data_IF_536041440581
#
_entry.id   IF_536041440581
#
_cell.length_a   1.000
_cell.length_b   1.000
_cell.length_c   1.000
_cell.angle_alpha   90.00
_cell.angle_beta   90.00
_cell.angle_gamma   90.00
#
_symmetry.space_group_name_H-M   'P 1'
#
loop_
_entity.id
_entity.type
_entity.pdbx_description
1 polymer ?
#
# COMPACT_ATOMS: atom_id res chain seq x y z
N UNK A 1 -65.57 19.39 17.90
CA UNK A 1 -65.55 19.36 17.00
C UNK A 1 -64.21 19.92 16.55
N UNK A 2 -63.69 18.73 15.48
CA UNK A 2 -62.79 19.21 14.37
C UNK A 2 -61.51 20.10 14.75
N UNK A 3 -60.13 19.85 14.49
CA UNK A 3 -59.41 19.02 13.71
C UNK A 3 -59.05 20.19 12.11
N UNK A 4 -58.11 19.95 12.06
CA UNK A 4 -57.12 20.44 10.79
C UNK A 4 -56.21 21.24 10.44
N UNK A 5 -55.03 21.82 10.53
CA UNK A 5 -54.28 20.58 9.68
C UNK A 5 -53.48 21.74 8.41
N UNK A 6 -52.12 21.70 8.43
CA UNK A 6 -50.90 22.19 7.01
C UNK A 6 -50.69 23.72 7.22
N UNK A 7 -49.85 24.02 6.83
CA UNK A 7 -49.53 24.34 5.30
C UNK A 7 -47.71 24.64 5.68
N UNK A 8 -47.01 23.91 4.69
CA UNK A 8 -45.66 24.24 4.30
C UNK A 8 -45.16 25.51 3.56
N UNK A 9 -44.11 26.39 3.86
CA UNK A 9 -43.50 27.31 2.33
C UNK A 9 -42.01 27.43 3.34
N UNK A 10 -40.70 26.71 2.81
CA UNK A 10 -40.19 27.12 1.38
C UNK A 10 -39.64 28.75 1.34
N UNK A 11 -38.47 29.01 0.78
CA UNK A 11 -37.97 30.75 0.36
C UNK A 11 -37.04 31.09 1.61
N UNK A 12 -35.79 30.99 1.23
CA UNK A 12 -34.88 31.16 -0.04
C UNK A 12 -33.51 31.53 0.26
N UNK A 13 -33.03 30.75 -1.21
CA UNK A 13 -31.34 31.44 -1.10
C UNK A 13 -31.10 32.29 -1.65
N UNK A 14 -29.49 32.87 -0.99
CA UNK A 14 -29.16 34.07 -1.26
C UNK A 14 -27.63 33.61 -2.05
N UNK A 15 -27.98 33.86 -3.47
CA UNK A 15 -26.74 33.90 -3.92
C UNK A 15 -26.26 35.03 -3.52
N UNK A 16 -24.72 35.02 -3.65
CA UNK A 16 -24.12 36.34 -3.86
C UNK A 16 -23.06 36.40 -4.71
N UNK A 17 -22.59 36.45 -6.74
CA UNK A 17 -22.04 36.34 -7.06
C UNK A 17 -21.30 37.83 -6.89
N UNK A 18 -19.63 37.20 -6.70
CA UNK A 18 -18.64 38.47 -7.38
C UNK A 18 -17.98 38.15 -8.62
N UNK A 19 -17.51 38.90 -9.15
CA UNK A 19 -17.18 38.84 -10.86
C UNK A 19 -15.45 39.47 -10.60
N UNK A 20 -14.87 38.77 -11.53
CA UNK A 20 -13.53 39.47 -12.54
C UNK A 20 -12.30 39.31 -12.01
N UNK A 21 -11.68 38.30 -13.01
CA UNK A 21 -10.46 38.71 -13.66
C UNK A 21 -8.97 37.96 -13.28
N UNK A 22 -8.47 37.64 -13.90
CA UNK A 22 -6.83 37.17 -13.76
C UNK A 22 -6.75 35.76 -14.15
N UNK A 23 -6.33 35.49 -15.21
CA UNK A 23 -5.56 34.47 -15.57
C UNK A 23 -4.14 34.14 -14.91
N UNK A 24 -4.28 33.40 -13.83
CA UNK A 24 -2.92 32.75 -13.30
C UNK A 24 -2.78 31.33 -13.85
N UNK A 25 -1.74 31.01 -13.92
CA UNK A 25 -1.46 29.47 -13.98
C UNK A 25 -1.34 28.65 -12.47
N UNK A 26 -3.04 28.05 -12.35
CA UNK A 26 -3.02 27.29 -10.87
C UNK A 26 -1.69 26.16 -10.77
N UNK A 27 -0.60 26.81 -10.61
CA UNK A 27 0.15 25.92 -9.50
C UNK A 27 -0.70 25.05 -8.84
N UNK A 28 -0.99 24.22 -9.05
CA UNK A 28 -2.09 22.92 -8.29
C UNK A 28 -1.05 22.92 -6.46
N UNK A 29 -1.49 23.31 -5.50
CA UNK A 29 -1.58 24.03 -4.08
C UNK A 29 -1.29 21.90 -4.52
N UNK A 30 0.36 22.05 -3.23
CA UNK A 30 0.58 20.55 -3.24
C UNK A 30 -0.88 19.83 -2.70
N UNK A 31 -0.73 18.56 -2.58
CA UNK A 31 -1.86 17.82 -2.44
C UNK A 31 -2.25 17.63 -0.80
N UNK A 32 -3.03 18.33 0.31
CA UNK A 32 -2.93 18.94 1.40
C UNK A 32 -3.51 17.30 2.05
N UNK A 33 -3.36 16.00 1.30
CA UNK A 33 -4.31 15.36 2.25
C UNK A 33 -2.99 13.51 1.50
N UNK A 34 -3.27 12.95 2.30
CA UNK A 34 -2.73 11.70 2.42
C UNK A 34 -4.05 10.45 1.65
N UNK A 35 -3.57 9.42 0.85
CA UNK A 35 -4.47 8.48 0.98
C UNK A 35 -3.45 7.37 0.76
N UNK A 36 -4.24 6.02 1.15
CA UNK A 36 -3.27 4.75 1.91
C UNK A 36 -4.22 3.95 1.52
N UNK A 37 -3.79 3.00 0.68
CA UNK A 37 -4.29 1.89 -0.47
C UNK A 37 -3.11 0.89 0.26
N UNK A 38 -4.12 -0.63 -0.49
CA UNK A 38 -2.86 -1.61 -0.36
C UNK A 38 -4.13 -3.02 -0.52
N UNK A 39 -3.18 -4.05 -0.17
CA UNK A 39 -4.10 -5.00 0.29
C UNK A 39 -4.83 -5.62 1.41
N UNK A 40 -5.80 -6.03 1.91
CA UNK A 40 -5.80 -6.61 3.16
C UNK A 40 -6.46 -8.29 3.02
N UNK A 41 -5.76 -8.78 3.65
CA UNK A 41 -5.83 -10.67 4.09
C UNK A 41 -6.33 -10.90 4.82
N UNK A 42 -7.43 -11.50 5.20
CA UNK A 42 -8.07 -11.86 6.26
C UNK A 42 -7.53 -13.38 6.81
N UNK A 43 -7.59 -13.61 7.79
CA UNK A 43 -6.92 -14.72 8.25
C UNK A 43 -8.01 -15.87 8.52
N UNK A 44 -8.03 -17.08 7.94
CA UNK A 44 -9.31 -18.15 8.74
C UNK A 44 -9.57 -18.18 10.18
N UNK A 45 -10.64 -18.04 10.57
CA UNK A 45 -10.70 -17.78 12.37
C UNK A 45 -11.97 -19.42 12.60
N UNK A 46 -11.30 -19.64 13.34
CA UNK A 46 -12.19 -20.76 13.76
C UNK A 46 -12.40 -20.12 15.64
N UNK A 47 -11.99 -19.66 16.26
CA UNK A 47 -12.18 -18.91 17.77
C UNK A 47 -13.57 -18.39 17.41
N UNK A 48 -14.28 -18.82 18.21
CA UNK A 48 -15.53 -18.30 17.68
C UNK A 48 -16.02 -17.17 19.16
N UNK A 49 -15.05 -17.31 20.34
CA UNK A 49 -14.97 -15.79 21.20
C UNK A 49 -14.00 -14.58 20.62
N UNK A 50 -13.62 -14.60 19.03
CA UNK A 50 -12.82 -13.37 18.43
C UNK A 50 -13.81 -12.76 17.26
N UNK A 51 -14.40 -13.75 16.53
CA UNK A 51 -15.38 -13.35 15.30
C UNK A 51 -16.83 -14.24 16.17
N UNK A 52 -18.19 -13.86 16.02
CA UNK A 52 -19.39 -14.08 16.37
C UNK A 52 -19.26 -15.70 15.91
N UNK A 53 -20.16 -16.41 16.06
CA UNK A 53 -20.13 -18.16 15.62
C UNK A 53 -19.95 -17.87 13.69
N UNK A 54 -19.57 -18.09 13.27
CA UNK A 54 -19.69 -17.98 11.75
C UNK A 54 -18.25 -19.40 11.48
N UNK A 55 -18.72 -20.46 11.85
CA UNK A 55 -18.39 -21.68 11.29
C UNK A 55 -17.60 -22.19 10.04
N UNK A 56 -17.34 -21.30 9.53
CA UNK A 56 -16.90 -21.11 7.83
C UNK A 56 -15.42 -21.21 8.15
N UNK A 57 -14.87 -22.96 7.19
CA UNK A 57 -13.84 -22.83 6.65
C UNK A 57 -14.05 -21.84 5.11
N UNK A 58 -13.16 -21.50 5.03
CA UNK A 58 -13.14 -20.25 3.38
C UNK A 58 -13.60 -18.73 4.01
N UNK A 59 -12.19 -17.85 3.89
CA UNK A 59 -11.65 -16.40 4.11
C UNK A 59 -12.70 -15.81 3.54
N UNK A 60 -13.42 -15.79 2.66
CA UNK A 60 -14.45 -15.04 1.60
C UNK A 60 -15.65 -14.72 2.56
N UNK A 61 -16.24 -15.06 3.63
CA UNK A 61 -17.39 -14.64 4.17
C UNK A 61 -16.96 -13.90 5.36
N UNK A 62 -16.18 -13.69 6.00
CA UNK A 62 -15.20 -13.05 6.82
C UNK A 62 -14.55 -11.78 6.28
N UNK A 63 -14.22 -11.86 4.84
CA UNK A 63 -13.90 -10.61 4.20
C UNK A 63 -15.11 -9.76 3.92
N UNK A 64 -16.10 -10.36 3.37
CA UNK A 64 -17.21 -9.51 2.82
C UNK A 64 -18.06 -9.04 4.71
N UNK A 65 -17.70 -10.01 5.84
CA UNK A 65 -17.60 -9.22 7.02
C UNK A 65 -16.95 -7.36 7.52
N UNK A 66 -15.94 -7.88 6.83
CA UNK A 66 -14.84 -6.87 7.23
C UNK A 66 -15.22 -5.64 5.97
N UNK A 67 -15.55 -5.84 4.67
CA UNK A 67 -16.29 -4.82 4.20
C UNK A 67 -17.51 -3.84 4.35
N UNK A 68 -18.39 -5.14 5.01
CA UNK A 68 -19.50 -4.44 5.36
C UNK A 68 -19.77 -3.68 6.68
N UNK A 69 -19.16 -3.93 7.69
CA UNK A 69 -18.87 -3.61 9.03
C UNK A 69 -17.42 -3.42 9.67
N UNK A 70 -16.12 -3.86 9.06
CA UNK A 70 -15.44 -3.34 10.14
C UNK A 70 -14.49 -1.81 10.31
N UNK A 71 -14.85 -1.08 11.28
CA UNK A 71 -13.94 -0.15 11.96
C UNK A 71 -12.68 0.06 11.53
N UNK A 72 -12.16 1.04 10.44
CA UNK A 72 -11.28 1.57 10.16
C UNK A 72 -10.85 2.63 10.80
N UNK A 73 -9.79 2.44 12.12
CA UNK A 73 -9.11 3.87 12.26
C UNK A 73 -7.60 3.90 11.75
N UNK A 74 -7.63 5.01 11.95
CA UNK A 74 -5.91 5.82 11.39
C UNK A 74 -5.73 7.11 12.65
N UNK A 75 -4.53 6.36 13.15
CA UNK A 75 -4.49 7.01 14.22
C UNK A 75 -5.28 7.61 15.32
N UNK A 76 -6.04 6.15 15.41
CA UNK A 76 -7.15 6.30 16.58
C UNK A 76 -8.59 6.94 16.30
N UNK A 77 -8.09 7.31 15.11
CA UNK A 77 -9.66 8.19 14.53
C UNK A 77 -10.09 7.65 13.56
N UNK A 78 -11.56 7.37 13.76
CA UNK A 78 -12.63 6.44 12.87
C UNK A 78 -12.22 7.37 11.45
N UNK A 79 -12.15 6.88 10.56
CA UNK A 79 -12.15 6.68 9.39
C UNK A 79 -13.03 6.40 8.12
N UNK A 80 -13.74 6.87 7.29
CA UNK A 80 -14.46 5.93 6.16
C UNK A 80 -12.98 5.53 5.55
N UNK A 81 -13.54 3.85 4.44
CA UNK A 81 -12.74 3.55 3.95
C UNK A 81 -13.57 2.70 2.83
N UNK A 82 -12.73 2.39 1.50
CA UNK A 82 -13.71 1.22 0.98
C UNK A 82 -12.57 -0.13 0.86
N UNK A 83 -13.07 -1.45 0.77
CA UNK A 83 -13.02 -2.31 0.62
C UNK A 83 -13.46 -3.36 -0.60
N UNK A 84 -12.86 -3.60 -1.58
CA UNK A 84 -13.04 -4.84 -2.51
C UNK A 84 -12.70 -6.07 -2.62
N UNK A 85 -13.94 -6.73 -2.41
CA UNK A 85 -13.71 -8.22 -1.61
C UNK A 85 -13.07 -9.42 -2.55
N UNK A 86 -13.63 -8.57 -3.43
CA UNK A 86 -13.11 -9.49 -5.07
C UNK A 86 -11.48 -9.53 -5.15
N UNK A 87 -11.08 -8.26 -5.25
CA UNK A 87 -9.45 -7.94 -5.14
C UNK A 87 -8.66 -7.71 -3.93
N UNK A 88 -9.66 -8.27 -2.92
CA UNK A 88 -9.05 -7.72 -1.77
C UNK A 88 -7.89 -6.64 -1.37
N UNK A 89 -8.63 -5.18 -2.62
CA UNK A 89 -8.13 -4.08 -2.25
C UNK A 89 -8.95 -3.15 -1.35
N UNK A 90 -8.38 -1.96 -0.40
CA UNK A 90 -8.39 -1.48 0.30
C UNK A 90 -7.98 -0.22 -0.10
N UNK A 91 -9.06 1.15 -0.06
CA UNK A 91 -8.64 2.35 0.06
C UNK A 91 -9.46 3.20 1.30
N UNK A 92 -8.02 4.28 1.67
CA UNK A 92 -8.52 5.08 2.97
C UNK A 92 -8.49 6.77 2.16
N UNK A 93 -9.08 7.15 1.77
CA UNK A 93 -8.65 8.68 1.39
C UNK A 93 -8.61 10.13 2.39
N UNK A 94 -8.72 11.43 2.07
CA UNK A 94 -8.48 12.51 2.60
C UNK A 94 -7.68 12.78 4.28
N UNK A 95 -7.13 11.97 4.22
CA UNK A 95 -6.19 11.86 5.49
C UNK A 95 -5.33 13.15 5.77
N UNK A 96 -5.20 13.19 7.23
CA UNK A 96 -4.64 14.84 7.29
C UNK A 96 -2.82 14.16 7.15
N UNK A 97 -2.20 14.82 6.51
CA UNK A 97 -0.88 14.80 7.03
C UNK A 97 -0.22 14.42 8.46
N UNK A 98 0.15 13.12 8.66
CA UNK A 98 1.29 12.79 10.20
C UNK A 98 2.20 12.61 9.76
N UNK A 99 3.39 12.06 10.55
CA UNK A 99 4.78 11.68 10.62
C UNK A 99 4.67 10.13 10.39
N UNK A 100 3.37 9.08 10.82
CA UNK A 100 3.17 8.10 10.37
C UNK A 100 1.59 7.78 10.91
N UNK A 101 0.97 6.55 9.72
CA UNK A 101 -0.38 6.36 10.00
C UNK A 101 -0.31 4.80 10.85
N UNK A 102 -1.26 5.00 12.00
CA UNK A 102 -1.47 3.51 12.64
C UNK A 102 -2.73 2.83 12.02
N UNK A 103 -2.48 2.21 11.09
CA UNK A 103 -3.97 1.91 10.20
C UNK A 103 -4.29 0.44 10.70
N UNK A 104 -5.49 0.30 11.63
CA UNK A 104 -6.32 -0.75 11.83
C UNK A 104 -7.75 -0.74 11.09
N UNK A 105 -7.92 -1.99 11.05
CA UNK A 105 -9.28 -2.77 10.72
C UNK A 105 -9.71 -3.34 11.82
N UNK A 106 -10.71 -3.58 12.39
CA UNK A 106 -11.40 -4.13 13.60
C UNK A 106 -12.89 -4.26 13.44
N UNK A 107 -12.87 -6.06 13.09
CA UNK A 107 -14.24 -6.43 13.12
C UNK A 107 -14.50 -7.11 14.38
N UNK A 108 -15.41 -6.88 15.07
CA UNK A 108 -15.82 -7.21 16.66
C UNK A 108 -14.75 -7.31 17.47
N UNK A 109 -13.55 -8.96 17.92
CA UNK A 109 -12.50 -8.72 18.36
C UNK A 109 -11.29 -8.89 17.02
N UNK A 110 -11.51 -9.09 16.12
CA UNK A 110 -10.15 -9.23 15.52
C UNK A 110 -9.83 -7.78 14.83
N UNK A 111 -8.66 -7.26 15.21
CA UNK A 111 -8.55 -6.16 15.02
C UNK A 111 -6.84 -6.67 13.84
N UNK A 112 -6.77 -6.08 12.32
CA UNK A 112 -5.67 -5.97 11.32
C UNK A 112 -4.80 -4.93 11.33
N UNK A 113 -3.95 -5.07 11.52
CA UNK A 113 -2.48 -3.79 11.70
C UNK A 113 -1.91 -3.31 11.06
N UNK A 114 -1.56 -2.08 10.47
CA UNK A 114 -0.15 -1.89 9.91
C UNK A 114 0.18 -0.18 10.45
N UNK A 115 1.93 -0.38 10.66
CA UNK A 115 1.87 0.89 10.79
C UNK A 115 3.02 1.41 9.28
N UNK A 116 2.34 2.52 8.77
CA UNK A 116 2.42 2.98 7.92
C UNK A 116 3.39 4.49 8.03
N UNK A 117 4.88 4.80 7.74
CA UNK A 117 5.23 5.72 7.63
C UNK A 117 4.97 6.74 6.58
N UNK A 118 4.73 8.07 7.00
CA UNK A 118 4.22 9.24 5.92
C UNK A 118 5.41 9.97 5.30
N UNK A 119 5.41 9.21 3.68
CA UNK A 119 6.39 9.63 2.77
C UNK A 119 6.07 9.83 1.44
N UNK A 120 4.93 10.24 1.46
CA UNK A 120 4.68 10.18 0.15
C UNK A 120 3.05 10.99 0.35
N UNK A 121 2.29 11.01 -0.44
CA UNK A 121 0.22 11.90 -0.60
C UNK A 121 -0.19 10.42 -0.98
N UNK A 122 0.23 9.88 -1.51
CA UNK A 122 -0.14 8.26 -1.57
C UNK A 122 0.58 7.20 -1.35
N UNK A 123 0.26 6.60 0.04
CA UNK A 123 1.06 5.26 0.37
C UNK A 123 0.26 3.78 -0.15
N UNK A 124 1.09 2.99 -0.05
CA UNK A 124 0.84 1.90 -0.22
C UNK A 124 1.26 0.47 0.77
N UNK A 125 0.28 -0.20 1.57
CA UNK A 125 0.91 -0.81 2.17
C UNK A 125 -0.38 -1.85 2.56
N UNK A 126 0.41 -3.46 2.46
CA UNK A 126 -0.45 -4.33 2.85
C UNK A 126 -1.14 -4.47 4.46
N UNK A 127 -2.42 -4.83 4.42
CA UNK A 127 -2.34 -5.03 5.97
C UNK A 127 -2.95 -6.74 6.16
N UNK A 128 -2.40 -7.48 6.86
CA UNK A 128 -2.57 -8.90 7.11
C UNK A 128 -2.01 -9.11 8.95
N UNK A 129 -2.05 -10.36 8.76
CA UNK A 129 -1.27 -10.98 10.56
C UNK A 129 0.28 -10.50 10.61
N UNK A 130 1.08 -10.47 9.43
CA UNK A 130 2.44 -10.20 9.48
C UNK A 130 2.44 -9.00 9.63
N UNK A 131 1.67 -7.51 8.84
CA UNK A 131 1.99 -6.61 8.94
C UNK A 131 1.04 -6.16 10.68
N UNK A 132 0.14 -6.69 11.16
CA UNK A 132 -0.15 -6.96 12.71
C UNK A 132 0.79 -7.14 13.47
N UNK A 133 1.96 -8.19 13.35
CA UNK A 133 2.67 -8.89 14.16
C UNK A 133 4.35 -7.47 14.57
N UNK A 134 4.17 -7.33 12.95
CA UNK A 134 5.01 -6.26 12.61
C UNK A 134 5.37 -4.84 13.29
N UNK A 135 3.70 -4.71 13.51
CA UNK A 135 3.27 -3.42 13.78
C UNK A 135 3.04 -3.40 15.97
N UNK A 136 2.58 -4.41 16.28
CA UNK A 136 2.77 -5.02 17.39
C UNK A 136 4.39 -4.93 18.10
N UNK A 137 5.45 -5.60 17.28
CA UNK A 137 7.00 -5.86 17.74
C UNK A 137 7.38 -4.40 17.27
N UNK A 138 6.77 -3.38 16.62
CA UNK A 138 7.48 -1.84 16.84
C UNK A 138 7.00 -1.02 18.18
N UNK A 139 5.71 -1.41 18.55
CA UNK A 139 4.61 -1.22 19.54
C UNK A 139 6.16 -1.68 21.12
N UNK A 140 5.86 -2.67 21.07
CA UNK A 140 6.72 -3.66 21.75
C UNK A 140 7.94 -2.87 22.37
N UNK A 141 8.72 -2.69 21.37
CA UNK A 141 10.30 -2.09 21.69
C UNK A 141 10.47 -0.59 21.26
N UNK A 142 8.94 0.12 21.50
CA UNK A 142 8.99 1.88 21.65
C UNK A 142 9.62 1.85 20.43
N UNK A 143 9.55 1.92 19.25
CA UNK A 143 9.55 2.21 17.99
C UNK A 143 9.46 3.75 17.74
N UNK A 144 9.98 4.75 17.70
CA UNK A 144 9.68 5.99 17.66
C UNK A 144 9.33 6.38 15.86
N UNK A 145 8.62 7.01 15.18
CA UNK A 145 8.08 7.45 13.69
C UNK A 145 9.09 7.53 12.77
N UNK A 146 10.14 8.21 13.63
CA UNK A 146 11.29 7.95 12.37
C UNK A 146 12.24 7.08 13.04
N UNK A 147 11.96 5.97 13.41
CA UNK A 147 13.02 4.85 13.98
C UNK A 147 12.07 3.63 12.81
N UNK A 148 10.80 3.71 12.78
CA UNK A 148 9.83 3.02 12.12
C UNK A 148 9.85 2.88 10.28
N UNK A 149 10.43 4.20 9.92
CA UNK A 149 10.72 4.80 8.49
C UNK A 149 11.96 4.00 8.04
N UNK A 150 13.06 3.78 9.09
CA UNK A 150 14.45 3.05 8.94
C UNK A 150 14.91 1.54 9.31
N UNK A 151 13.48 1.06 9.56
CA UNK A 151 14.11 -0.50 10.46
C UNK A 151 12.83 -1.20 10.14
N UNK A 152 13.56 -2.55 9.69
CA UNK A 152 12.90 -3.60 9.00
C UNK A 152 13.06 -4.55 10.23
N UNK A 153 12.23 -5.25 10.86
CA UNK A 153 12.22 -6.44 11.63
C UNK A 153 12.51 -8.10 11.06
N UNK A 154 13.32 -8.63 11.15
CA UNK A 154 13.34 -9.86 10.45
C UNK A 154 12.43 -10.56 10.34
N UNK A 155 12.00 -11.12 8.81
CA UNK A 155 11.36 -11.49 8.74
C UNK A 155 10.69 -12.95 9.27
N UNK A 156 11.66 -13.73 9.91
CA UNK A 156 11.35 -14.77 10.76
C UNK A 156 10.45 -14.69 12.01
N UNK A 157 10.92 -13.35 12.49
CA UNK A 157 10.21 -13.30 13.89
C UNK A 157 9.13 -12.90 13.51
N UNK A 158 8.63 -11.57 13.02
CA UNK A 158 7.35 -11.44 12.52
C UNK A 158 6.65 -12.56 12.00
N UNK A 159 6.73 -13.26 10.91
CA UNK A 159 6.66 -14.66 10.25
C UNK A 159 5.89 -15.35 11.42
N UNK A 160 7.14 -15.99 12.63
CA UNK A 160 6.77 -16.29 13.47
C UNK A 160 5.72 -15.99 14.42
N UNK A 161 5.85 -14.81 14.87
CA UNK A 161 4.65 -14.13 15.57
C UNK A 161 3.26 -14.06 14.62
N UNK A 162 3.11 -13.49 13.92
CA UNK A 162 2.12 -14.10 12.83
C UNK A 162 1.58 -15.78 13.42
N UNK A 163 2.66 -16.33 12.60
CA UNK A 163 1.96 -17.71 12.66
C UNK A 163 1.15 -18.10 13.85
N UNK A 164 1.80 -18.03 14.85
CA UNK A 164 1.21 -18.31 15.98
C UNK A 164 0.10 -17.66 16.35
N UNK A 165 -0.54 -16.06 16.17
CA UNK A 165 -1.42 -15.54 16.24
C UNK A 165 -2.97 -16.59 15.60
N UNK A 166 -2.29 -17.10 14.08
CA UNK A 166 -2.90 -17.74 13.13
C UNK A 166 -3.53 -19.31 13.83
N UNK A 167 -2.40 -19.62 14.51
CA UNK A 167 -3.01 -20.91 15.04
C UNK A 167 -3.49 -20.96 15.92
N UNK A 168 -3.48 -19.65 17.53
CA UNK A 168 -4.48 -19.15 18.02
C UNK A 168 -6.19 -19.15 17.50
N UNK A 169 -5.78 -17.84 16.72
CA UNK A 169 -7.36 -17.69 15.89
C UNK A 169 -8.25 -18.96 15.27
N UNK A 170 -7.41 -20.12 14.73
CA UNK A 170 -7.77 -21.49 14.90
C UNK A 170 -7.86 -22.37 15.84
N UNK A 171 -7.44 -22.22 16.65
CA UNK A 171 -8.17 -22.91 18.14
C UNK A 171 -9.64 -22.47 18.52
N UNK A 172 -10.75 -23.92 18.62
CA UNK A 172 -11.56 -23.66 18.63
C UNK A 172 -12.01 -23.48 19.88
N UNK A 173 -13.10 -22.64 20.25
CA UNK A 173 -13.46 -22.26 21.32
C UNK A 173 -12.30 -21.58 22.28
N UNK A 174 -11.36 -20.59 21.36
CA UNK A 174 -10.69 -19.59 22.07
C UNK A 174 -11.40 -18.37 22.06
N UNK A 175 -11.03 -18.02 23.35
CA UNK A 175 -11.94 -16.48 23.88
C UNK A 175 -10.78 -15.15 23.58
N UNK A 176 -11.89 -14.22 23.38
CA UNK A 176 -10.97 -13.16 23.56
C UNK A 176 -10.00 -12.88 24.38
N UNK A 177 -10.30 -13.50 25.72
CA UNK A 177 -9.64 -13.05 26.79
C UNK A 177 -8.38 -13.64 26.75
N UNK A 178 -8.43 -15.09 26.05
CA UNK A 178 -7.68 -15.91 26.45
C UNK A 178 -6.31 -16.21 25.25
N UNK A 179 -7.36 -15.08 24.08
CA UNK A 179 -6.27 -15.01 23.04
C UNK A 179 -5.35 -13.40 23.57
N UNK A 180 -5.86 -12.88 24.14
CA UNK A 180 -5.02 -11.28 24.26
C UNK A 180 -3.70 -11.77 25.19
N UNK A 181 -4.54 -12.63 25.94
CA UNK A 181 -3.33 -12.97 27.29
C UNK A 181 -2.08 -14.40 26.18
N UNK A 182 -2.73 -14.74 25.79
CA UNK A 182 -1.38 -15.93 25.01
C UNK A 182 -0.45 -14.58 23.86
N UNK A 183 -1.14 -13.67 23.28
CA UNK A 183 -0.66 -12.43 22.52
C UNK A 183 0.38 -11.14 23.52
N UNK A 184 -0.32 -11.64 24.75
CA UNK A 184 0.51 -10.26 25.52
C UNK A 184 1.89 -11.22 26.29
N UNK A 185 1.24 -12.65 26.51
CA UNK A 185 2.41 -13.21 26.92
C UNK A 185 3.56 -13.55 26.23
N UNK A 186 3.27 -13.78 24.58
CA UNK A 186 3.97 -13.84 23.72
C UNK A 186 5.21 -12.76 23.45
N UNK A 187 4.33 -11.61 23.32
CA UNK A 187 5.06 -10.45 23.31
C UNK A 187 6.08 -10.24 24.49
N UNK A 188 5.61 -10.22 25.38
CA UNK A 188 6.36 -10.27 26.94
C UNK A 188 7.59 -11.55 26.58
N UNK A 189 7.37 -12.87 25.80
CA UNK A 189 8.43 -13.59 25.98
C UNK A 189 9.52 -13.44 24.76
N UNK A 190 9.33 -12.45 23.90
CA UNK A 190 9.85 -11.88 22.89
C UNK A 190 10.82 -10.91 23.28
N UNK A 191 10.45 -9.75 24.02
CA UNK A 191 11.10 -8.50 24.73
C UNK A 191 12.66 -9.84 25.80
N UNK A 192 12.24 -10.31 25.79
CA UNK A 192 12.60 -11.00 27.15
C UNK A 192 13.97 -11.49 26.36
N UNK A 193 13.57 -12.32 25.18
CA UNK A 193 14.56 -13.10 24.83
C UNK A 193 15.44 -12.65 23.47
N UNK A 194 14.61 -11.51 22.48
CA UNK A 194 15.15 -11.07 21.39
C UNK A 194 15.62 -9.56 22.05
N UNK A 195 16.85 -9.04 21.73
CA UNK A 195 17.14 -7.62 21.90
C UNK A 195 16.88 -6.75 20.95
N UNK A 196 16.73 -5.70 21.65
CA UNK A 196 16.23 -4.43 20.40
C UNK A 196 17.11 -4.76 18.67
N UNK A 197 18.61 -4.94 18.93
CA UNK A 197 19.51 -4.73 18.10
C UNK A 197 19.04 -6.47 17.01
N UNK A 198 18.61 -7.37 18.01
CA UNK A 198 18.45 -8.81 17.40
C UNK A 198 17.31 -8.55 16.38
N UNK A 199 16.25 -7.82 16.36
CA UNK A 199 14.78 -7.86 16.33
C UNK A 199 14.71 -7.42 14.71
N UNK A 200 15.97 -7.48 14.39
CA UNK A 200 16.11 -6.90 12.76
C UNK A 200 17.30 -6.22 12.39
N UNK A 201 16.75 -5.09 11.70
CA UNK A 201 18.05 -4.28 10.81
C UNK A 201 17.86 -2.84 10.93
N UNK A 202 18.57 -2.21 11.37
CA UNK A 202 18.58 -0.56 11.01
C UNK A 202 18.87 -0.35 9.68
N UNK A 203 18.36 0.38 8.81
CA UNK A 203 18.05 0.39 7.31
C UNK A 203 18.93 2.06 7.06
N UNK A 204 19.44 2.65 8.02
CA UNK A 204 20.30 3.50 8.00
C UNK A 204 21.89 3.33 8.40
N UNK A 205 22.59 4.04 6.54
CA UNK A 205 21.95 4.49 5.74
C UNK A 205 21.60 3.54 5.13
N UNK A 206 20.19 3.66 4.36
CA UNK A 206 20.25 2.64 2.98
C UNK A 206 21.23 2.19 2.30
N UNK A 207 20.87 1.11 1.47
CA UNK A 207 22.15 0.91 0.87
C UNK A 207 22.01 1.80 -0.55
N UNK A 208 23.45 2.30 -1.23
CA UNK A 208 23.20 3.29 -1.78
C UNK A 208 22.92 2.86 -3.24
N UNK A 209 21.96 3.18 -4.03
CA UNK A 209 21.74 3.33 -5.32
C UNK A 209 22.24 4.02 -6.03
N UNK A 210 22.33 5.39 -5.66
CA UNK A 210 22.78 6.73 -6.37
C UNK A 210 23.33 5.63 -7.78
N UNK A 211 23.39 6.21 -9.09
CA UNK A 211 23.53 6.25 -10.07
C UNK A 211 23.14 5.44 -11.37
N UNK A 212 23.53 4.81 -12.18
CA UNK A 212 22.26 4.19 -13.28
C UNK A 212 22.40 3.15 -13.70
N UNK A 213 21.09 2.13 -13.64
CA UNK A 213 20.93 0.92 -13.91
C UNK A 213 19.83 0.83 -15.59
N UNK A 214 20.72 -0.34 -15.92
CA UNK A 214 20.33 -0.46 -17.52
C UNK A 214 19.59 -2.13 -17.82
N UNK A 215 18.93 -2.21 -18.01
CA UNK A 215 18.05 -3.55 -18.53
C UNK A 215 18.18 -3.28 -19.99
N UNK A 216 18.18 -4.97 -20.44
CA UNK A 216 18.10 -5.02 -22.00
C UNK A 216 17.55 -5.82 -22.48
N UNK A 217 16.42 -5.49 -23.28
CA UNK A 217 15.33 -6.89 -23.94
C UNK A 217 14.34 -6.58 -23.10
N UNK A 218 14.58 -5.65 -21.86
CA UNK A 218 12.97 -5.80 -21.20
C UNK A 218 11.75 -5.50 -21.43
N UNK A 219 10.60 -6.22 -21.17
CA UNK A 219 9.65 -6.47 -21.22
C UNK A 219 8.32 -5.87 -20.40
N UNK A 220 7.77 -5.10 -21.40
CA UNK A 220 6.62 -4.48 -20.57
C UNK A 220 4.88 -4.27 -21.16
N UNK A 221 4.26 -4.00 -20.92
CA UNK A 221 3.09 -4.04 -21.92
C UNK A 221 1.81 -2.31 -21.58
N UNK A 222 1.80 -2.28 -22.58
CA UNK A 222 0.87 -1.03 -22.75
C UNK A 222 -0.62 -1.48 -22.50
N UNK A 223 -1.66 -0.88 -22.64
CA UNK A 223 -2.94 -0.98 -21.88
C UNK A 223 -4.29 -0.23 -23.01
N UNK A 224 -5.35 -0.41 -23.68
CA UNK A 224 -6.45 -0.11 -24.45
C UNK A 224 -6.79 0.07 -22.94
N UNK A 225 -8.13 1.19 -23.82
CA UNK A 225 -9.32 1.75 -23.54
C UNK A 225 -9.44 0.99 -22.20
N UNK A 226 -9.93 -0.59 -22.30
CA UNK A 226 -10.73 -1.22 -22.02
C UNK A 226 -9.92 -1.85 -20.35
N UNK A 227 -8.75 -1.65 -20.70
CA UNK A 227 -7.59 -1.59 -19.47
C UNK A 227 -7.13 -3.23 -19.46
N UNK A 228 -7.16 -3.56 -20.87
CA UNK A 228 -6.60 -5.21 -21.40
C UNK A 228 -5.06 -4.48 -21.66
N UNK A 229 -4.37 -5.64 -21.79
CA UNK A 229 -2.68 -5.56 -22.57
C UNK A 229 -3.10 -5.91 -23.94
N UNK A 230 -2.58 -4.04 -24.21
CA UNK A 230 -2.84 -4.39 -25.87
C UNK A 230 -1.41 -4.34 -26.31
N UNK A 231 -0.55 -4.13 -26.23
CA UNK A 231 0.88 -3.85 -26.77
C UNK A 231 1.84 -4.81 -25.37
N UNK A 232 2.42 -5.64 -26.32
CA UNK A 232 3.99 -5.72 -25.91
C UNK A 232 5.51 -5.11 -26.31
N UNK A 233 5.68 -4.21 -25.46
CA UNK A 233 6.99 -4.06 -25.64
C UNK A 233 8.27 -4.45 -25.52
N UNK A 234 9.20 -4.49 -26.10
CA UNK A 234 10.76 -5.06 -25.73
C UNK A 234 11.38 -3.97 -26.17
N UNK A 235 12.26 -3.19 -24.91
CA UNK A 235 13.03 -2.24 -24.88
C UNK A 235 14.13 -2.32 -24.20
N UNK A 236 15.05 -1.23 -24.34
CA UNK A 236 16.46 -0.87 -23.29
C UNK A 236 16.01 -0.10 -22.51
N UNK A 237 16.19 -0.36 -20.80
CA UNK A 237 15.44 0.38 -19.66
C UNK A 237 16.69 1.06 -19.17
N UNK A 238 16.73 2.51 -18.91
CA UNK A 238 17.84 3.25 -18.29
C UNK A 238 17.18 4.05 -16.67
N UNK A 239 17.55 3.19 -15.47
CA UNK A 239 16.94 3.84 -14.34
C UNK A 239 18.23 4.64 -13.75
N UNK A 240 18.41 6.14 -13.74
CA UNK A 240 18.60 7.24 -13.25
C UNK A 240 18.31 7.24 -11.72
N UNK A 241 18.86 7.28 -10.61
CA UNK A 241 18.69 7.34 -8.91
C UNK A 241 19.45 8.35 -8.62
N UNK A 242 19.16 9.40 -7.76
CA UNK A 242 19.65 9.83 -6.93
C UNK A 242 19.37 9.42 -5.04
N UNK A 243 19.66 9.16 -4.76
CA UNK A 243 19.45 8.93 -2.98
C UNK A 243 19.64 10.11 -1.89
N UNK A 244 18.87 10.13 -0.97
CA UNK A 244 19.28 10.75 0.24
C UNK A 244 18.38 10.44 1.51
N UNK A 245 19.52 10.04 1.70
CA UNK A 245 18.52 8.84 3.20
C UNK A 245 18.03 7.68 2.49
N UNK A 246 16.63 7.66 2.53
CA UNK A 246 16.06 6.13 2.35
C UNK A 246 14.97 6.84 1.05
N UNK A 247 14.94 8.11 0.80
CA UNK A 247 14.38 9.14 -0.51
C UNK A 247 15.53 8.66 -1.40
N UNK A 248 14.59 8.50 -3.03
CA UNK A 248 15.19 7.78 -3.89
C UNK A 248 14.11 9.17 -4.61
N UNK A 249 14.98 9.85 -5.64
CA UNK A 249 14.15 10.57 -7.23
C UNK A 249 15.22 9.76 -8.02
N UNK A 250 14.53 10.29 -9.78
CA UNK A 250 15.29 10.01 -10.17
C UNK A 250 14.52 10.14 -11.55
N UNK A 251 15.01 9.18 -12.94
CA UNK A 251 14.56 9.34 -14.25
C UNK A 251 14.19 7.50 -14.91
N UNK A 252 13.40 7.13 -15.08
CA UNK A 252 12.99 6.03 -15.95
C UNK A 252 12.37 6.38 -17.60
N UNK A 253 13.73 6.29 -17.93
CA UNK A 253 13.66 6.26 -19.64
C UNK A 253 13.75 4.42 -20.66
N UNK A 254 13.00 4.81 -21.20
CA UNK A 254 13.11 3.42 -22.27
C UNK A 254 13.05 3.50 -23.89
N UNK A 255 13.57 2.73 -24.36
CA UNK A 255 14.27 2.76 -25.80
C UNK A 255 13.37 2.10 -25.96
N UNK A 256 12.02 1.71 -27.15
CA UNK A 256 11.65 0.24 -27.85
C UNK A 256 12.42 -0.18 -28.86
N UNK A 257 13.34 -1.15 -29.08
CA UNK A 257 13.67 -2.03 -29.27
C UNK A 257 12.86 -2.83 -30.83
N UNK A 258 11.48 -2.83 -30.01
CA UNK A 258 10.68 -3.93 -30.78
C UNK A 258 9.30 -4.07 -30.00
N UNK A 259 7.73 -4.06 -31.08
CA UNK A 259 6.55 -4.13 -29.90
C UNK A 259 5.92 -5.09 -30.84
N UNK A 260 4.52 -5.83 -30.06
CA UNK A 260 3.69 -6.73 -30.60
C UNK A 260 2.34 -6.25 -30.40
N UNK A 261 1.74 -5.77 -31.30
CA UNK A 261 0.08 -5.84 -31.12
C UNK A 261 -0.25 -6.97 -30.70
N UNK A 262 -1.00 -6.95 -29.62
CA UNK A 262 -2.09 -8.09 -29.11
C UNK A 262 -3.47 -7.80 -29.26
N UNK A 263 -4.16 -6.67 -29.10
CA UNK A 263 -5.60 -6.46 -29.76
C UNK A 263 -5.69 -5.36 -30.50
N UNK A 264 -6.08 -5.59 -31.97
CA UNK A 264 -6.41 -4.70 -33.35
C UNK A 264 -7.06 -3.25 -32.51
N UNK A 265 -7.17 -2.81 -31.82
CA UNK A 265 -7.54 -1.45 -31.73
C UNK A 265 -6.93 -0.53 -32.48
N UNK A 266 -7.60 0.51 -32.73
CA UNK A 266 -6.26 1.90 -33.33
C UNK A 266 -5.33 2.05 -32.56
N UNK A 267 -4.09 1.74 -33.20
CA UNK A 267 -3.34 1.91 -32.45
C UNK A 267 -2.23 2.78 -33.10
N UNK A 268 -1.47 3.79 -32.37
CA UNK A 268 -0.29 4.66 -32.98
C UNK A 268 1.03 3.98 -32.64
N UNK A 269 1.75 3.80 -33.21
CA UNK A 269 3.94 2.99 -32.77
C UNK A 269 4.41 3.58 -31.62
N UNK A 270 4.66 2.35 -30.36
CA UNK A 270 4.52 3.26 -29.18
C UNK A 270 6.09 3.99 -29.12
N UNK A 271 6.38 4.96 -28.35
CA UNK A 271 7.45 5.48 -28.12
C UNK A 271 8.02 5.59 -27.07
N UNK A 272 9.38 5.66 -27.29
CA UNK A 272 10.17 5.66 -25.70
C UNK A 272 9.94 6.51 -24.91
N UNK A 273 10.16 6.28 -24.03
CA UNK A 273 9.49 7.10 -22.11
C UNK A 273 10.67 7.99 -22.00
N UNK A 274 10.33 9.16 -21.40
CA UNK A 274 11.46 9.49 -20.01
C UNK A 274 9.85 9.97 -18.81
N UNK A 275 10.18 8.89 -17.55
CA UNK A 275 9.24 10.00 -16.83
C UNK A 275 10.34 9.88 -15.67
N UNK A 276 10.11 11.33 -14.88
CA UNK A 276 11.12 10.92 -13.51
C UNK A 276 9.81 10.13 -12.85
N UNK A 277 10.75 10.03 -11.73
CA UNK A 277 10.03 8.80 -10.48
C UNK A 277 10.66 9.40 -9.30
N UNK A 278 9.50 9.11 -8.38
CA UNK A 278 10.01 9.52 -6.79
C UNK A 278 9.71 8.31 -5.66
N UNK A 279 10.57 7.73 -5.09
CA UNK A 279 10.23 6.44 -4.39
C UNK A 279 11.07 6.40 -3.03
N UNK A 280 11.74 5.48 -2.56
CA UNK A 280 12.17 4.77 -1.34
C UNK A 280 13.18 3.49 -1.87
N UNK A 281 14.05 3.39 -0.96
CA UNK A 281 15.00 2.30 -0.74
C UNK A 281 14.69 1.86 0.80
N UNK A 282 14.71 0.41 1.53
CA UNK A 282 14.41 -0.28 2.33
C UNK A 282 14.96 -1.15 2.35
N UNK A 283 16.64 -1.43 2.77
CA UNK A 283 16.99 -2.82 2.81
C UNK A 283 17.61 -3.26 1.60
N UNK A 284 17.00 -4.19 1.16
CA UNK A 284 17.23 -4.91 -0.39
C UNK A 284 16.00 -4.21 -1.70
N UNK A 285 15.02 -3.71 -0.90
CA UNK A 285 13.56 -3.13 -2.16
C UNK A 285 13.93 -1.83 -1.92
N UNK A 286 13.42 -1.37 -3.38
CA UNK A 286 13.25 0.06 -3.96
C UNK A 286 11.43 0.11 -4.40
N UNK A 287 10.91 0.72 -3.91
CA UNK A 287 10.01 1.15 -4.61
C UNK A 287 10.11 2.81 -4.95
N UNK A 288 8.76 2.56 -6.19
CA UNK A 288 8.71 4.75 -6.46
C UNK A 288 7.51 4.29 -7.40
N UNK A 289 6.65 5.78 -7.78
CA UNK A 289 5.87 5.59 -7.99
C UNK A 289 6.67 6.77 -9.73
N UNK A 290 5.99 6.83 -10.87
CA UNK A 290 6.21 7.47 -11.91
C UNK A 290 4.67 8.10 -12.05
N UNK A 291 4.48 8.90 -13.42
CA UNK A 291 3.26 9.44 -13.49
C UNK A 291 1.57 8.79 -13.54
N UNK A 292 1.64 7.36 -14.06
CA UNK A 292 0.77 6.82 -14.21
C UNK A 292 1.25 5.11 -13.91
N UNK A 293 2.67 4.91 -13.16
CA UNK A 293 2.79 3.62 -13.16
C UNK A 293 3.42 3.19 -11.70
N UNK A 294 3.64 2.61 -10.81
CA UNK A 294 4.83 2.58 -9.57
C UNK A 294 5.69 1.15 -10.23
N UNK A 295 6.66 1.27 -9.39
CA UNK A 295 7.98 0.19 -9.63
C UNK A 295 7.90 -0.12 -7.90
N UNK A 296 8.32 -1.93 -7.94
CA UNK A 296 8.95 -2.52 -6.87
C UNK A 296 9.81 -3.73 -7.18
N UNK A 297 11.39 -3.23 -6.54
CA UNK A 297 12.33 -3.84 -7.19
C UNK A 297 13.20 -4.38 -5.78
N UNK A 298 13.22 -5.88 -6.09
CA UNK A 298 14.84 -6.02 -4.90
C UNK A 298 16.27 -5.68 -5.49
N UNK A 299 17.25 -5.72 -5.07
CA UNK A 299 18.16 -5.73 -5.03
C UNK A 299 19.90 -6.00 -4.59
N UNK A 300 20.61 -6.52 -5.53
CA UNK A 300 21.59 -6.86 -5.12
C UNK A 300 23.09 -5.30 -5.03
N UNK A 301 24.19 -5.81 -4.97
CA UNK A 301 25.17 -5.14 -5.47
C UNK A 301 24.67 -4.26 -6.97
N UNK A 302 24.64 -5.42 -8.01
CA UNK A 302 25.17 -4.94 -9.21
C UNK A 302 23.41 -5.05 -9.90
N UNK A 303 22.66 -5.98 -9.30
CA UNK A 303 21.41 -6.04 -10.03
C UNK A 303 20.27 -5.85 -9.22
N UNK A 304 19.69 -4.72 -9.70
CA UNK A 304 17.57 -4.27 -9.80
C UNK A 304 16.70 -5.89 -10.31
N UNK A 305 15.96 -6.03 -9.57
CA UNK A 305 14.99 -6.63 -10.03
C UNK A 305 13.62 -6.33 -9.82
N UNK A 306 12.63 -6.14 -10.78
CA UNK A 306 11.01 -5.68 -10.01
C UNK A 306 10.24 -5.81 -11.61
N UNK A 307 9.00 -5.26 -10.71
CA UNK A 307 8.09 -5.07 -11.67
C UNK A 307 7.74 -3.39 -12.09
N UNK A 308 6.79 -3.26 -12.82
CA UNK A 308 6.25 -2.22 -12.98
C UNK A 308 4.81 -2.50 -13.07
N UNK A 309 3.80 -1.68 -12.21
CA UNK A 309 2.31 -1.85 -12.29
C UNK A 309 1.95 -0.87 -12.65
N UNK A 310 0.59 -0.69 -13.57
CA UNK A 310 -0.23 0.67 -13.85
C UNK A 310 -0.85 0.95 -12.84
N UNK A 311 -0.72 3.19 -12.51
CA UNK A 311 -1.48 3.05 -11.14
C UNK A 311 -2.59 3.86 -11.25
N UNK A 312 -2.62 3.89 -13.29
CA UNK A 312 -3.73 5.21 -14.38
C UNK A 312 -5.20 3.84 -14.36
N UNK A 313 -5.95 3.57 -13.39
CA UNK A 313 -6.89 2.94 -13.65
C UNK A 313 -8.33 3.18 -14.36
N UNK A 314 -8.28 4.80 -14.90
CA UNK A 314 -8.92 5.76 -15.57
C UNK A 314 -9.28 5.30 -16.93
N UNK A 315 -7.87 5.86 -17.08
CA UNK A 315 -7.35 5.57 -18.62
C UNK A 315 -6.60 4.96 -19.25
N UNK A 316 -5.67 3.86 -18.20
CA UNK A 316 -5.01 2.89 -18.44
C UNK A 316 -3.53 3.04 -19.07
N UNK A 317 -3.24 4.51 -19.05
CA UNK A 317 -2.31 5.34 -19.65
C UNK A 317 -0.63 4.79 -18.96
N UNK A 318 -0.94 3.81 -18.03
CA UNK A 318 -0.12 3.56 -17.59
C UNK A 318 1.09 1.90 -18.34
N UNK A 319 1.94 1.39 -17.63
CA UNK A 319 2.55 0.31 -18.07
C UNK A 319 2.60 -0.49 -16.88
N UNK A 320 2.72 -2.16 -17.32
CA UNK A 320 2.76 -3.26 -16.22
C UNK A 320 3.40 -3.85 -16.97
N UNK A 321 4.52 -4.91 -16.06
CA UNK A 321 5.32 -5.84 -16.26
C UNK A 321 5.19 -7.25 -15.70
N UNK A 322 5.44 -7.87 -16.10
CA UNK A 322 5.36 -9.34 -15.92
C UNK A 322 5.72 -9.34 -14.19
N UNK A 323 5.68 -10.28 -12.89
CA UNK A 323 6.58 -10.18 -12.20
C UNK A 323 7.80 -10.48 -12.10
N UNK A 324 8.74 -9.78 -12.10
CA UNK A 324 10.39 -9.72 -11.70
C UNK A 324 10.68 -10.05 -13.27
N UNK A 325 10.26 -9.20 -14.34
CA UNK A 325 10.41 -9.04 -15.56
C UNK A 325 11.92 -8.07 -15.71
N UNK A 326 11.85 -7.18 -15.32
CA UNK A 326 12.99 -6.17 -15.54
C UNK A 326 14.18 -6.19 -14.27
N UNK A 327 15.19 -6.60 -15.52
CA UNK A 327 16.39 -6.77 -14.71
C UNK A 327 17.53 -5.97 -15.08
N UNK A 328 17.48 -5.10 -14.29
CA UNK A 328 18.53 -3.57 -14.59
C UNK A 328 20.04 -3.91 -13.51
N UNK A 329 20.68 -3.72 -14.55
CA UNK A 329 22.46 -3.67 -14.11
C UNK A 329 22.82 -2.69 -13.81
N UNK A 330 23.80 -2.37 -12.81
CA UNK A 330 24.70 -0.95 -12.47
C UNK A 330 25.55 -1.12 -13.40
N UNK A 331 25.77 0.27 -13.63
CA UNK A 331 26.72 0.89 -14.75
C UNK A 331 27.86 1.35 -14.27
#
# INVERSE_FOLDING_TARGET
>A
MKKMLYVLCLICAVFASGCGGGGGSSASLPATTTTIAGTMTVPSVTASGIVSNITYPNDSALMASFSASAVCTVNGQQVAYSFATATQYFYIFELTPAEQYDVKFTYENLTLRSIVPHTSTALIKNVDLNTTAEALLFEKYQFTAAQIKYFEIDPTLKDGLANKMLTWLQTPALTNITFNSALSGELASFSLNVTREALGSDLTPARDLTGVWKGTNVVYYEFNLNGDRAIKNTADMTLTLTQSGSAITGVLDTTIKKYEVLTPELYYPPVGMSSTISGKVSSTNLTFTGRSFSGAFTFTSDLMMGTLTNTDLKYFFGFESDTNALKLMRQ
#
